data_IF_346576769628
#
_entry.id   IF_346576769628
#
_cell.length_a   1.000
_cell.length_b   1.000
_cell.length_c   1.000
_cell.angle_alpha   90.00
_cell.angle_beta   90.00
_cell.angle_gamma   90.00
#
_symmetry.space_group_name_H-M   'P 1'
#
loop_
_entity.id
_entity.type
_entity.pdbx_description
1 polymer ?
#
# COMPACT_ATOMS: atom_id res chain seq x y z
N UNK A 1 43.04 -54.06 -39.57
CA UNK A 1 43.03 -53.37 -40.43
C UNK A 1 41.93 -51.87 -40.29
N UNK A 2 42.70 -50.94 -40.11
CA UNK A 2 41.41 -49.75 -39.80
C UNK A 2 42.19 -48.68 -40.79
N UNK A 3 41.18 -48.37 -42.43
CA UNK A 3 41.46 -47.35 -43.06
C UNK A 3 40.97 -46.25 -42.35
N UNK A 4 42.31 -45.31 -42.29
CA UNK A 4 42.08 -44.32 -41.91
C UNK A 4 41.56 -43.14 -43.23
N UNK A 5 40.57 -42.68 -43.61
CA UNK A 5 40.19 -41.74 -44.37
C UNK A 5 40.85 -40.46 -43.86
N UNK A 6 41.86 -40.31 -44.77
CA UNK A 6 42.37 -38.90 -45.18
C UNK A 6 41.88 -37.77 -45.92
N UNK A 7 40.46 -36.96 -45.45
CA UNK A 7 39.60 -36.37 -45.75
C UNK A 7 40.85 -34.80 -45.82
N UNK A 8 41.58 -34.55 -46.74
CA UNK A 8 42.36 -33.42 -47.05
C UNK A 8 40.87 -32.22 -46.96
N UNK A 9 41.34 -31.09 -45.87
CA UNK A 9 40.43 -30.33 -45.67
C UNK A 9 41.01 -28.99 -46.83
N UNK A 10 39.83 -29.03 -47.59
CA UNK A 10 40.17 -27.82 -48.84
C UNK A 10 40.82 -26.55 -48.20
N UNK A 11 42.17 -26.23 -48.80
CA UNK A 11 43.07 -25.07 -48.41
C UNK A 11 42.25 -23.94 -48.51
N UNK A 12 41.93 -23.28 -47.82
CA UNK A 12 40.57 -22.16 -48.09
C UNK A 12 41.99 -21.24 -48.32
N UNK A 13 41.91 -20.50 -49.76
CA UNK A 13 42.77 -19.76 -50.40
C UNK A 13 41.49 -18.25 -50.40
N UNK A 14 41.92 -17.62 -49.02
CA UNK A 14 41.33 -16.14 -49.43
C UNK A 14 41.69 -15.31 -49.73
N UNK A 15 40.64 -14.66 -50.87
CA UNK A 15 41.00 -13.61 -51.61
C UNK A 15 41.57 -12.37 -51.10
N UNK A 16 42.44 -11.93 -51.27
CA UNK A 16 43.23 -10.61 -51.09
C UNK A 16 41.65 -9.43 -51.07
N UNK A 17 40.91 -9.41 -51.11
CA UNK A 17 39.49 -8.54 -51.66
C UNK A 17 38.82 -8.76 -50.34
N UNK A 18 38.99 -9.85 -49.86
CA UNK A 18 38.04 -10.30 -48.41
C UNK A 18 39.01 -9.66 -47.13
N UNK A 19 40.02 -9.08 -47.37
CA UNK A 19 40.47 -8.00 -46.10
C UNK A 19 41.11 -6.55 -46.92
N UNK A 20 39.96 -6.41 -47.67
CA UNK A 20 40.27 -5.32 -48.10
C UNK A 20 39.34 -4.55 -46.37
N UNK A 21 39.98 -3.10 -45.86
CA UNK A 21 38.71 -2.58 -44.68
C UNK A 21 38.02 -2.05 -45.11
N UNK A 22 36.80 -2.63 -45.24
CA UNK A 22 35.54 -1.61 -45.30
C UNK A 22 35.55 -0.70 -44.23
N UNK A 23 35.57 0.29 -44.87
CA UNK A 23 35.67 1.64 -44.01
C UNK A 23 34.19 1.54 -44.24
N UNK A 24 33.18 1.52 -42.84
CA UNK A 24 32.08 2.01 -42.96
C UNK A 24 31.64 3.25 -43.28
N UNK A 25 30.99 3.53 -43.96
CA UNK A 25 30.47 5.11 -44.49
C UNK A 25 30.35 5.92 -43.34
N UNK A 26 30.84 6.84 -42.96
CA UNK A 26 31.21 8.33 -41.63
C UNK A 26 29.38 8.35 -40.87
N UNK A 27 28.52 7.47 -42.21
CA UNK A 27 26.81 7.74 -41.31
C UNK A 27 26.99 7.05 -39.77
N UNK A 28 27.84 6.37 -39.05
CA UNK A 28 27.66 5.72 -37.66
C UNK A 28 28.47 6.54 -36.66
N UNK A 29 29.26 7.51 -37.15
CA UNK A 29 29.90 8.46 -36.88
C UNK A 29 29.19 9.72 -36.30
N UNK A 30 28.41 10.14 -35.22
CA UNK A 30 28.09 11.49 -34.76
C UNK A 30 26.30 11.21 -34.76
N UNK A 31 25.68 10.27 -34.41
CA UNK A 31 24.55 10.18 -33.45
C UNK A 31 25.02 10.94 -32.19
N UNK A 32 25.43 12.25 -32.48
CA UNK A 32 25.36 13.26 -31.16
C UNK A 32 24.17 12.87 -30.22
N UNK A 33 24.54 12.41 -28.94
CA UNK A 33 22.82 12.33 -28.33
C UNK A 33 22.40 14.19 -28.37
N UNK A 34 21.71 13.98 -29.00
CA UNK A 34 21.27 16.17 -28.84
C UNK A 34 20.36 15.97 -27.90
N UNK A 35 20.27 15.29 -26.99
CA UNK A 35 19.35 15.24 -25.91
C UNK A 35 20.67 15.66 -25.04
N UNK A 36 20.20 16.56 -23.58
CA UNK A 36 21.43 16.96 -22.94
C UNK A 36 20.97 15.29 -21.46
N UNK A 37 21.68 15.15 -21.20
CA UNK A 37 21.69 14.04 -20.14
C UNK A 37 20.95 14.87 -18.87
N UNK A 38 19.77 13.94 -18.94
CA UNK A 38 18.47 14.86 -17.77
C UNK A 38 19.09 13.63 -16.72
N UNK A 39 19.17 14.44 -15.46
CA UNK A 39 19.48 13.81 -14.32
C UNK A 39 18.14 12.57 -14.06
N UNK A 40 18.39 11.26 -13.37
CA UNK A 40 17.75 10.49 -12.89
C UNK A 40 16.50 10.88 -12.30
N UNK A 41 16.17 11.75 -11.32
CA UNK A 41 15.00 11.91 -10.62
C UNK A 41 13.96 13.02 -11.59
N UNK A 42 14.65 13.61 -12.33
CA UNK A 42 13.96 14.38 -13.69
C UNK A 42 13.32 13.58 -14.52
N UNK A 43 14.18 12.75 -14.80
CA UNK A 43 12.97 11.67 -16.32
C UNK A 43 12.14 11.07 -15.63
N UNK A 44 12.22 10.53 -14.26
CA UNK A 44 11.51 9.85 -13.71
C UNK A 44 10.12 10.73 -13.66
N UNK A 45 10.69 11.61 -13.12
CA UNK A 45 9.06 12.65 -12.94
C UNK A 45 8.20 12.94 -13.95
N UNK A 46 9.11 13.44 -15.47
CA UNK A 46 8.59 13.47 -16.67
C UNK A 46 7.64 12.51 -17.17
N UNK A 47 8.50 10.83 -17.03
CA UNK A 47 7.56 9.52 -17.54
C UNK A 47 6.42 9.38 -16.32
N UNK A 48 6.20 9.96 -15.06
CA UNK A 48 5.66 9.96 -14.16
C UNK A 48 4.09 10.85 -14.88
N UNK A 49 4.74 12.11 -15.14
CA UNK A 49 3.78 13.16 -15.38
C UNK A 49 3.28 12.66 -16.88
N UNK A 50 3.92 11.99 -17.97
CA UNK A 50 3.55 11.27 -19.00
C UNK A 50 1.94 10.47 -18.95
N UNK A 51 2.27 9.50 -17.88
CA UNK A 51 1.36 8.35 -17.08
C UNK A 51 -0.23 8.82 -17.01
N UNK A 52 -1.09 9.02 -17.59
CA UNK A 52 -2.46 9.48 -17.08
C UNK A 52 -2.42 8.32 -15.82
N UNK A 53 -2.86 7.32 -15.78
CA UNK A 53 -3.09 6.41 -15.14
C UNK A 53 -1.95 6.37 -13.91
N UNK A 54 -0.63 6.67 -13.54
CA UNK A 54 -0.12 7.43 -12.86
C UNK A 54 -1.01 8.75 -12.25
N UNK A 55 -1.07 9.51 -12.77
CA UNK A 55 -1.70 10.90 -12.71
C UNK A 55 -2.88 10.24 -11.59
N UNK A 56 -3.27 9.81 -11.90
CA UNK A 56 -4.92 9.12 -11.40
C UNK A 56 -4.46 8.58 -10.00
N UNK A 57 -3.70 7.87 -10.10
CA UNK A 57 -3.49 6.89 -8.76
C UNK A 57 -2.87 8.05 -7.88
N UNK A 58 -2.20 8.61 -8.15
CA UNK A 58 -1.66 9.93 -7.64
C UNK A 58 -2.70 11.14 -6.98
N UNK A 59 -3.53 11.06 -7.37
CA UNK A 59 -4.25 12.28 -7.01
C UNK A 59 -5.54 11.46 -6.13
N UNK A 60 -5.82 9.87 -6.68
CA UNK A 60 -6.85 9.56 -5.47
C UNK A 60 -5.98 9.01 -4.38
N UNK A 61 -4.40 8.99 -4.40
CA UNK A 61 -3.96 8.97 -2.67
C UNK A 61 -3.72 10.19 -2.32
N UNK A 62 -3.63 11.47 -3.05
CA UNK A 62 -3.19 12.95 -2.37
C UNK A 62 -4.86 12.88 -1.47
N UNK A 63 -5.72 12.68 -2.45
CA UNK A 63 -7.13 12.55 -1.93
C UNK A 63 -7.68 12.05 -0.26
N UNK A 64 -7.00 10.40 -0.26
CA UNK A 64 -6.97 9.84 0.51
C UNK A 64 -6.37 10.25 1.73
N UNK A 65 -4.84 10.62 1.55
CA UNK A 65 -3.87 11.16 2.39
C UNK A 65 -5.41 12.38 2.79
N UNK A 66 -5.51 13.42 2.02
CA UNK A 66 -6.47 14.46 2.44
C UNK A 66 -7.60 14.24 3.59
N UNK A 67 -8.41 13.66 3.48
CA UNK A 67 -9.66 12.64 4.12
C UNK A 67 -8.79 12.42 5.29
N UNK A 68 -7.88 11.24 5.42
CA UNK A 68 -7.62 10.81 6.81
C UNK A 68 -7.09 12.12 7.58
N UNK A 69 -6.64 12.85 7.05
CA UNK A 69 -5.68 13.91 7.97
C UNK A 69 -7.19 14.87 8.19
N UNK A 70 -7.93 15.62 7.82
CA UNK A 70 -8.96 16.21 7.98
C UNK A 70 -10.37 16.05 8.26
N UNK A 71 -10.66 14.92 7.31
CA UNK A 71 -11.88 13.90 8.00
C UNK A 71 -12.38 13.99 9.29
N UNK A 72 -11.54 13.44 10.24
CA UNK A 72 -11.82 13.45 11.70
C UNK A 72 -11.87 15.26 12.44
N UNK A 73 -11.19 15.81 11.58
CA UNK A 73 -11.16 16.79 12.32
C UNK A 73 -11.73 17.72 11.99
N UNK A 74 -12.78 17.17 11.10
CA UNK A 74 -14.20 18.53 10.45
C UNK A 74 -15.63 17.97 11.47
N UNK A 75 -15.56 16.50 11.63
CA UNK A 75 -16.23 16.10 12.48
C UNK A 75 -17.08 16.50 13.64
N UNK A 76 -17.99 17.37 13.87
CA UNK A 76 -18.98 17.28 14.72
C UNK A 76 -18.49 16.14 16.14
N UNK A 77 -18.69 15.12 15.27
CA UNK A 77 -19.06 13.47 16.52
C UNK A 77 -17.08 13.48 16.74
N UNK A 78 -16.85 12.95 18.00
CA UNK A 78 -15.64 12.54 17.99
C UNK A 78 -15.79 10.85 17.83
N UNK A 79 -14.84 10.27 17.67
CA UNK A 79 -14.24 9.00 16.85
C UNK A 79 -14.71 8.01 18.27
N UNK A 80 -15.15 8.28 19.34
CA UNK A 80 -15.35 7.66 20.72
C UNK A 80 -16.42 7.85 21.55
N UNK A 81 -17.32 8.54 21.00
CA UNK A 81 -18.95 9.70 21.00
C UNK A 81 -19.75 8.36 20.85
N UNK A 82 -19.87 7.81 22.35
CA UNK A 82 -21.38 6.49 22.11
C UNK A 82 -22.14 6.96 22.73
N UNK A 83 -23.60 6.78 22.28
CA UNK A 83 -24.64 6.97 22.18
C UNK A 83 -25.58 5.41 21.75
N UNK A 84 -26.37 5.11 22.80
CA UNK A 84 -27.08 4.02 22.89
C UNK A 84 -28.36 4.42 21.90
N UNK A 85 -29.03 5.45 22.02
CA UNK A 85 -30.36 6.05 21.08
C UNK A 85 -29.66 6.10 19.14
N UNK A 86 -28.04 5.84 19.23
CA UNK A 86 -27.80 6.16 17.81
C UNK A 86 -27.56 4.84 17.64
N UNK A 87 -27.63 3.50 17.89
CA UNK A 87 -27.21 2.25 17.78
C UNK A 87 -27.91 1.74 15.74
N UNK A 88 -26.81 1.36 15.56
CA UNK A 88 -26.98 0.99 14.10
C UNK A 88 -27.69 1.89 13.39
N UNK A 89 -27.77 3.16 12.97
CA UNK A 89 -27.93 3.54 12.04
C UNK A 89 -28.57 3.53 11.04
N UNK A 90 -28.70 3.65 9.63
CA UNK A 90 -28.47 3.49 8.64
C UNK A 90 -27.68 4.73 8.04
N UNK A 91 -27.12 4.30 6.93
CA UNK A 91 -26.35 5.88 6.69
C UNK A 91 -27.57 7.18 5.77
N UNK A 92 -27.67 8.18 6.40
CA UNK A 92 -27.84 9.54 6.02
C UNK A 92 -26.98 10.63 5.32
N UNK A 93 -27.25 11.57 4.44
CA UNK A 93 -26.31 12.16 3.24
C UNK A 93 -27.08 13.02 3.28
N UNK A 94 -27.61 14.33 3.33
CA UNK A 94 -27.58 15.84 3.06
C UNK A 94 -27.49 16.25 1.50
N UNK A 95 -28.40 15.89 0.75
CA UNK A 95 -29.02 15.92 -0.73
C UNK A 95 -29.44 14.93 -0.80
N UNK A 96 -28.53 13.68 -0.85
CA UNK A 96 -29.15 12.62 -1.40
C UNK A 96 -30.11 11.70 -0.78
N UNK A 97 -30.61 12.07 0.37
CA UNK A 97 -32.06 11.94 0.87
C UNK A 97 -33.05 12.21 0.04
N UNK A 98 -33.02 13.37 -0.28
CA UNK A 98 -34.18 13.93 -1.15
C UNK A 98 -33.93 13.11 -2.57
N UNK A 99 -32.96 12.05 -2.83
CA UNK A 99 -33.20 11.29 -4.29
C UNK A 99 -33.76 10.03 -3.83
N UNK A 100 -33.65 9.40 -2.64
CA UNK A 100 -34.44 8.53 -1.69
C UNK A 100 -32.67 7.25 -2.00
N UNK A 101 -31.39 7.69 -1.79
CA UNK A 101 -30.59 7.17 -1.93
C UNK A 101 -29.49 7.66 -0.13
N UNK A 102 -29.56 6.93 0.34
CA UNK A 102 -28.84 7.62 1.83
C UNK A 102 -29.75 8.10 2.57
N UNK A 103 -30.97 7.90 2.33
CA UNK A 103 -32.21 8.82 3.13
C UNK A 103 -32.14 8.58 4.70
N UNK A 104 -31.22 7.17 5.40
CA UNK A 104 -31.80 7.16 7.05
C UNK A 104 -33.20 6.23 7.29
N UNK A 105 -33.74 5.66 6.10
CA UNK A 105 -34.86 4.77 6.25
C UNK A 105 -34.57 3.25 6.21
N UNK A 106 -35.49 2.75 7.43
CA UNK A 106 -35.15 1.15 7.57
C UNK A 106 -36.26 0.43 7.55
N UNK A 107 -36.43 -0.80 7.01
CA UNK A 107 -37.43 -1.44 6.64
C UNK A 107 -37.54 -2.15 8.25
N UNK A 108 -38.75 -2.33 8.82
CA UNK A 108 -38.93 -3.16 9.90
C UNK A 108 -39.81 -3.92 9.62
N UNK A 109 -39.70 -5.54 9.80
CA UNK A 109 -40.52 -6.26 9.40
C UNK A 109 -41.44 -7.40 10.42
N UNK A 110 -41.91 -7.49 10.32
CA UNK A 110 -43.43 -8.40 11.14
C UNK A 110 -43.68 -7.48 12.10
N UNK A 111 -43.85 -6.63 11.91
CA UNK A 111 -44.54 -5.43 12.74
C UNK A 111 -46.04 -5.97 13.58
N UNK A 112 -46.62 -5.62 14.63
CA UNK A 112 -48.16 -5.66 14.83
C UNK A 112 -48.68 -4.05 14.26
N UNK A 113 -49.61 -4.50 13.76
CA UNK A 113 -50.66 -3.20 13.33
C UNK A 113 -51.23 -2.72 14.34
N UNK A 114 -51.33 -3.02 15.77
CA UNK A 114 -52.14 -2.78 16.39
C UNK A 114 -51.23 -1.81 17.27
N UNK A 115 -49.93 -2.08 17.14
CA UNK A 115 -48.74 -1.20 17.52
C UNK A 115 -48.71 -0.09 16.47
N UNK A 116 -48.94 0.47 15.35
CA UNK A 116 -48.48 1.34 14.75
C UNK A 116 -49.00 2.68 15.58
N UNK A 117 -50.08 2.75 16.37
CA UNK A 117 -50.43 3.90 16.29
C UNK A 117 -49.96 4.22 17.75
N UNK A 118 -49.06 3.45 18.22
CA UNK A 118 -48.62 3.84 19.85
C UNK A 118 -47.21 4.65 19.04
N UNK A 119 -47.83 6.05 19.58
CA UNK A 119 -46.47 7.36 19.71
C UNK A 119 -45.33 7.40 20.21
N UNK A 120 -45.29 6.45 21.57
CA UNK A 120 -43.82 5.83 22.36
C UNK A 120 -43.15 5.18 21.33
N UNK A 121 -43.93 4.29 20.67
CA UNK A 121 -42.79 3.66 20.05
C UNK A 121 -42.35 3.79 18.90
N UNK A 122 -43.65 4.97 18.31
CA UNK A 122 -43.03 5.32 16.47
C UNK A 122 -43.49 6.22 17.38
N UNK A 123 -43.17 7.25 16.98
CA UNK A 123 -42.98 8.68 16.83
C UNK A 123 -43.81 9.30 15.71
N UNK A 124 -44.35 10.22 15.96
CA UNK A 124 -45.06 11.12 14.39
C UNK A 124 -44.33 10.87 13.50
N UNK A 125 -44.59 11.07 12.23
CA UNK A 125 -44.15 11.27 11.24
C UNK A 125 -42.48 10.26 11.00
N UNK A 126 -42.30 9.15 11.89
CA UNK A 126 -41.63 8.54 11.44
C UNK A 126 -41.56 6.95 10.93
N UNK A 127 -42.98 6.67 10.66
CA UNK A 127 -43.55 5.86 9.63
C UNK A 127 -43.87 6.54 8.55
N UNK A 128 -43.08 6.03 7.18
CA UNK A 128 -43.56 6.66 5.80
C UNK A 128 -44.25 5.27 5.02
N UNK A 129 -44.05 4.30 5.55
CA UNK A 129 -45.03 3.09 4.19
C UNK A 129 -45.24 2.11 5.13
N UNK A 130 -46.35 1.97 4.42
CA UNK A 130 -47.06 0.32 5.19
C UNK A 130 -47.32 -0.55 4.35
N UNK A 131 -46.56 -1.89 4.36
CA UNK A 131 -47.19 -3.11 3.53
C UNK A 131 -46.99 -4.65 4.04
N UNK A 132 -47.34 -5.24 3.06
CA UNK A 132 -47.07 -6.48 3.48
C UNK A 132 -48.55 -7.00 4.54
N UNK A 133 -49.27 -6.47 4.31
CA UNK A 133 -50.33 -7.06 5.76
C UNK A 133 -50.46 -8.71 5.45
N UNK A 134 -50.42 -9.25 6.63
CA UNK A 134 -50.73 -10.51 6.75
C UNK A 134 -50.89 -11.11 7.84
N UNK A 135 -51.74 -12.12 7.87
CA UNK A 135 -51.83 -12.89 9.55
C UNK A 135 -51.23 -14.02 9.50
N UNK A 136 -50.62 -13.43 10.87
CA UNK A 136 -49.11 -15.19 11.20
C UNK A 136 -49.97 -15.42 13.03
N UNK A 137 -50.39 -16.42 13.02
CA UNK A 137 -50.95 -16.91 14.39
C UNK A 137 -52.05 -15.99 14.47
N UNK A 138 -53.18 -15.59 14.06
CA UNK A 138 -54.13 -15.04 14.22
C UNK A 138 -53.58 -13.37 14.61
N UNK A 139 -52.11 -13.22 14.85
CA UNK A 139 -52.01 -11.58 14.80
C UNK A 139 -52.02 -10.73 13.26
N UNK A 140 -52.32 -9.80 13.71
CA UNK A 140 -52.64 -9.11 11.92
C UNK A 140 -50.39 -8.35 12.09
N UNK A 141 -50.31 -8.72 11.19
CA UNK A 141 -48.77 -8.44 10.90
C UNK A 141 -48.83 -7.56 9.65
N UNK A 142 -47.41 -6.72 9.92
CA UNK A 142 -47.16 -5.64 8.35
C UNK A 142 -45.42 -5.58 8.50
N UNK A 143 -45.62 -5.04 7.57
CA UNK A 143 -43.60 -4.32 7.02
C UNK A 143 -43.77 -3.18 6.95
N UNK A 144 -43.36 -2.23 7.63
CA UNK A 144 -43.10 -0.98 8.23
C UNK A 144 -41.68 -0.16 6.94
N UNK A 145 -41.89 0.78 5.99
CA UNK A 145 -40.57 1.53 6.04
C UNK A 145 -40.65 2.84 6.83
N UNK A 146 -39.47 2.64 7.75
CA UNK A 146 -39.58 3.89 8.99
C UNK A 146 -38.23 4.84 8.54
N UNK A 147 -38.29 6.38 8.99
CA UNK A 147 -37.06 7.23 9.41
C UNK A 147 -36.35 6.66 10.58
N UNK A 148 -35.69 6.03 10.58
CA UNK A 148 -35.12 5.80 11.66
C UNK A 148 -34.36 6.38 12.53
N UNK A 149 -34.09 7.84 12.09
CA UNK A 149 -33.40 9.27 12.95
C UNK A 149 -34.60 9.60 13.61
N UNK A 150 -35.79 9.44 13.33
CA UNK A 150 -36.89 10.04 13.94
C UNK A 150 -37.73 9.18 15.09
N UNK A 151 -37.64 7.55 14.43
CA UNK A 151 -37.34 6.56 14.92
C UNK A 151 -36.77 6.65 16.24
N UNK A 152 -35.62 6.83 16.10
CA UNK A 152 -34.82 6.29 17.22
C UNK A 152 -34.58 8.34 17.93
N UNK A 153 -35.57 9.14 17.77
CA UNK A 153 -36.14 10.52 18.34
C UNK A 153 -35.01 11.37 18.24
N UNK A 154 -33.98 11.22 17.43
CA UNK A 154 -33.03 12.18 16.66
C UNK A 154 -33.35 13.30 16.30
N UNK A 155 -32.86 14.79 16.25
CA UNK A 155 -33.68 16.03 16.28
C UNK A 155 -33.77 15.93 14.33
N UNK A 156 -34.18 16.67 13.46
CA UNK A 156 -34.02 17.00 12.70
C UNK A 156 -32.74 17.32 12.31
N UNK A 157 -32.06 16.98 10.82
CA UNK A 157 -30.67 17.89 10.36
C UNK A 157 -29.52 17.18 11.14
N UNK A 158 -30.18 15.80 11.94
CA UNK A 158 -28.40 14.90 12.14
C UNK A 158 -28.10 13.82 11.10
N UNK A 159 -26.72 14.20 10.47
CA UNK A 159 -26.04 13.06 9.53
C UNK A 159 -25.71 12.69 9.79
N UNK A 160 -25.37 10.98 9.74
CA UNK A 160 -24.31 9.99 9.56
C UNK A 160 -23.84 9.24 8.42
N UNK A 161 -23.16 9.80 7.54
CA UNK A 161 -22.56 9.41 6.11
C UNK A 161 -22.46 7.72 5.89
N UNK A 162 -22.12 7.50 6.91
CA UNK A 162 -21.68 6.20 6.73
C UNK A 162 -22.64 5.20 7.63
N UNK A 163 -23.60 5.67 8.48
CA UNK A 163 -24.60 5.45 9.54
C UNK A 163 -23.85 5.06 10.80
N UNK A 164 -23.94 4.48 11.88
CA UNK A 164 -23.03 4.12 13.17
C UNK A 164 -23.17 3.13 13.53
N UNK A 165 -22.48 2.70 14.10
CA UNK A 165 -22.09 0.81 14.57
C UNK A 165 -23.08 1.19 16.27
N UNK A 166 -22.54 -0.51 16.36
CA UNK A 166 -23.19 -0.81 17.20
C UNK A 166 -23.14 -0.58 18.75
N UNK A 167 -22.40 0.44 18.95
CA UNK A 167 -21.94 1.22 19.94
C UNK A 167 -22.97 2.59 19.68
N UNK A 168 -23.24 3.35 18.55
CA UNK A 168 -23.81 4.34 18.40
C UNK A 168 -22.25 5.41 17.73
N UNK A 169 -21.46 4.71 17.45
CA UNK A 169 -20.37 5.90 17.33
C UNK A 169 -20.15 5.97 15.74
N UNK A 170 -20.12 7.11 15.65
CA UNK A 170 -20.15 7.13 13.57
C UNK A 170 -18.81 6.61 12.85
N UNK A 171 -19.37 5.48 12.17
CA UNK A 171 -18.25 5.14 11.26
C UNK A 171 -17.84 5.88 9.93
N UNK A 172 -18.15 7.13 9.89
CA UNK A 172 -17.46 7.66 8.89
C UNK A 172 -15.74 8.56 9.46
N UNK A 173 -16.56 8.92 10.92
CA UNK A 173 -15.09 9.35 10.95
C UNK A 173 -14.11 8.47 12.02
N UNK A 174 -14.75 6.92 12.09
CA UNK A 174 -14.01 5.85 12.84
C UNK A 174 -12.96 5.43 11.55
N UNK A 175 -13.73 5.30 10.45
CA UNK A 175 -12.92 5.04 9.25
C UNK A 175 -11.67 6.21 8.73
N UNK A 176 -12.06 7.18 8.71
CA UNK A 176 -11.13 8.23 8.45
C UNK A 176 -9.75 8.35 9.39
N UNK A 177 -9.74 8.06 11.10
CA UNK A 177 -9.37 7.79 12.03
C UNK A 177 -8.32 6.64 11.66
N UNK A 178 -9.16 5.31 11.75
CA UNK A 178 -8.45 4.17 11.12
C UNK A 178 -7.29 4.23 10.07
N UNK A 179 -7.75 4.63 8.73
CA UNK A 179 -7.07 5.24 7.51
C UNK A 179 -5.46 6.06 7.84
N UNK A 180 -6.11 7.17 9.11
CA UNK A 180 -4.48 7.90 9.71
C UNK A 180 -3.68 7.38 10.09
N UNK A 181 -4.45 6.50 11.39
CA UNK A 181 -3.55 5.39 11.80
C UNK A 181 -2.48 4.12 11.15
N UNK A 182 -3.70 3.62 10.50
CA UNK A 182 -2.58 2.81 9.41
C UNK A 182 -1.92 2.98 8.50
N UNK A 183 -1.98 4.66 8.04
CA UNK A 183 -1.35 5.55 7.34
C UNK A 183 0.08 5.80 7.89
N UNK A 184 0.04 6.28 9.17
CA UNK A 184 0.94 6.66 10.21
C UNK A 184 2.19 5.14 10.15
N UNK A 185 1.68 3.97 10.58
CA UNK A 185 2.40 2.64 11.17
C UNK A 185 3.07 2.37 9.78
N UNK A 186 2.13 2.29 8.47
CA UNK A 186 3.08 2.24 7.23
C UNK A 186 4.50 3.04 6.84
N UNK A 187 3.89 4.42 7.38
CA UNK A 187 5.10 5.00 6.83
C UNK A 187 6.33 4.96 7.69
N UNK A 188 6.27 5.01 8.77
CA UNK A 188 7.20 4.55 9.66
C UNK A 188 8.01 3.00 9.55
N UNK A 189 6.93 2.60 9.50
CA UNK A 189 7.72 1.00 8.82
C UNK A 189 8.01 0.85 7.81
N UNK A 190 7.30 1.41 6.73
CA UNK A 190 8.43 1.21 5.69
C UNK A 190 9.86 2.20 6.00
N UNK A 191 9.54 3.13 5.78
CA UNK A 191 11.01 4.17 6.46
C UNK A 191 11.96 3.22 6.87
N UNK A 192 11.75 2.51 8.36
CA UNK A 192 12.72 1.52 8.85
C UNK A 192 13.34 0.80 8.51
N UNK A 193 12.31 -0.16 7.41
CA UNK A 193 12.34 -1.70 6.91
C UNK A 193 13.19 -1.39 5.29
N UNK A 194 13.22 -0.12 5.19
CA UNK A 194 14.03 0.67 4.10
C UNK A 194 15.63 0.68 4.39
N UNK A 195 15.72 1.11 5.46
CA UNK A 195 16.77 2.02 6.33
C UNK A 195 17.89 0.66 6.56
N UNK A 196 17.02 -0.28 7.52
CA UNK A 196 17.50 -1.74 7.92
C UNK A 196 18.13 -2.49 6.50
N UNK A 197 16.79 -2.42 5.72
CA UNK A 197 17.65 -3.57 4.69
C UNK A 197 18.15 -2.56 4.15
N UNK A 198 18.17 -1.29 3.20
CA UNK A 198 19.79 -1.12 3.06
C UNK A 198 21.08 -0.73 3.52
N UNK A 199 21.17 -1.08 5.29
CA UNK A 199 22.28 -0.88 5.51
C UNK A 199 22.44 -2.62 5.68
N UNK A 200 21.57 -3.12 5.87
CA UNK A 200 22.16 -4.79 6.16
C UNK A 200 22.05 -5.47 5.26
N UNK A 201 21.64 -5.27 3.72
CA UNK A 201 21.93 -5.59 2.42
C UNK A 201 23.27 -5.21 2.20
N UNK A 202 23.43 -3.83 1.94
CA UNK A 202 24.73 -3.40 1.29
C UNK A 202 26.12 -3.99 2.13
N UNK A 203 26.05 -4.02 3.43
CA UNK A 203 26.89 -5.02 4.26
C UNK A 203 27.25 -6.32 3.59
N UNK A 204 26.01 -6.90 3.85
CA UNK A 204 26.23 -8.04 3.25
C UNK A 204 26.83 -8.60 1.53
N UNK A 205 26.16 -7.91 1.09
CA UNK A 205 26.76 -7.88 -0.62
C UNK A 205 27.64 -7.32 -0.96
N UNK A 206 28.48 -6.31 -0.09
CA UNK A 206 29.61 -5.33 -0.21
C UNK A 206 30.72 -6.89 0.12
N UNK A 207 30.81 -7.07 1.26
CA UNK A 207 31.78 -7.84 1.70
C UNK A 207 31.94 -9.19 1.22
N UNK A 208 31.12 -9.66 1.02
CA UNK A 208 30.24 -11.14 0.95
C UNK A 208 31.17 -12.14 1.42
N UNK A 209 31.31 -13.61 1.01
CA UNK A 209 31.98 -14.74 1.50
C UNK A 209 31.16 -15.13 3.24
N UNK A 210 32.31 -15.35 4.00
CA UNK A 210 31.49 -15.67 5.48
C UNK A 210 30.91 -14.36 6.10
N UNK A 211 30.85 -13.04 6.13
CA UNK A 211 30.43 -11.80 6.36
C UNK A 211 28.89 -12.23 5.93
N UNK A 212 28.81 -12.74 4.71
CA UNK A 212 27.48 -12.61 3.80
C UNK A 212 26.73 -13.62 4.22
N UNK A 213 27.41 -14.90 4.21
CA UNK A 213 26.70 -16.25 4.63
C UNK A 213 26.33 -16.10 6.40
N UNK A 214 26.98 -15.81 7.26
CA UNK A 214 26.12 -15.53 8.32
C UNK A 214 25.40 -14.31 8.73
N UNK A 215 25.37 -13.18 7.79
CA UNK A 215 24.02 -12.25 7.91
C UNK A 215 23.17 -13.10 7.23
N UNK A 216 23.11 -13.57 6.06
CA UNK A 216 21.96 -14.12 5.84
C UNK A 216 21.51 -15.26 7.05
N UNK A 217 21.69 -16.17 7.53
CA UNK A 217 21.99 -17.33 8.69
C UNK A 217 20.61 -16.74 9.62
N UNK A 218 21.80 -14.74 9.72
CA UNK A 218 20.88 -13.99 10.46
C UNK A 218 19.07 -13.92 10.28
N UNK A 219 19.24 -13.63 8.99
CA UNK A 219 17.63 -13.53 8.78
C UNK A 219 16.73 -14.23 8.05
N UNK A 220 17.74 -15.60 7.97
CA UNK A 220 16.47 -16.99 7.73
C UNK A 220 15.83 -17.47 9.63
N UNK A 221 16.99 -17.07 10.18
CA UNK A 221 16.49 -17.29 11.61
C UNK A 221 15.03 -16.36 11.99
N UNK A 222 15.45 -15.06 11.92
CA UNK A 222 14.01 -13.95 12.02
C UNK A 222 13.23 -14.50 11.15
N UNK A 223 13.21 -14.85 9.67
CA UNK A 223 12.30 -15.13 9.08
C UNK A 223 11.42 -15.93 9.13
N UNK A 224 11.94 -17.41 10.20
CA UNK A 224 11.43 -18.48 10.32
C UNK A 224 10.21 -18.24 11.14
N UNK A 225 9.64 -17.05 12.09
CA UNK A 225 9.52 -17.22 13.01
C UNK A 225 8.09 -16.74 12.38
N UNK A 226 6.66 -17.40 12.87
CA UNK A 226 5.40 -16.95 12.14
C UNK A 226 5.31 -15.32 12.77
N UNK A 227 4.35 -14.62 11.82
CA UNK A 227 4.17 -12.80 11.92
C UNK A 227 3.53 -12.88 13.17
N UNK A 228 1.97 -13.79 13.11
CA UNK A 228 0.99 -13.56 14.51
C UNK A 228 1.49 -14.36 15.78
N UNK A 229 2.58 -14.72 15.77
CA UNK A 229 4.02 -15.58 16.62
C UNK A 229 4.32 -14.28 17.40
N UNK A 230 4.70 -13.13 16.43
CA UNK A 230 5.92 -12.24 17.03
C UNK A 230 5.08 -11.14 17.26
N UNK A 231 3.67 -10.83 16.60
CA UNK A 231 2.54 -9.68 17.09
C UNK A 231 2.25 -10.43 18.14
N UNK A 232 2.05 -11.40 18.87
CA UNK A 232 1.34 -11.97 19.91
C UNK A 232 2.02 -11.40 20.84
N UNK A 233 3.44 -12.21 20.79
CA UNK A 233 4.65 -11.30 21.97
C UNK A 233 4.91 -9.63 21.99
N UNK A 234 5.08 -8.85 21.03
CA UNK A 234 5.16 -7.51 21.35
C UNK A 234 3.50 -7.07 21.76
N UNK A 235 2.80 -7.83 21.68
CA UNK A 235 1.15 -7.22 22.29
C UNK A 235 1.29 -7.82 23.62
N UNK A 236 1.87 -8.69 24.21
CA UNK A 236 2.49 -8.94 25.39
C UNK A 236 3.02 -8.08 26.39
N UNK A 237 4.33 -7.91 25.54
CA UNK A 237 5.42 -7.13 26.78
C UNK A 237 5.10 -5.32 26.07
N UNK A 238 4.70 -4.70 25.25
CA UNK A 238 4.12 -4.05 25.10
C UNK A 238 3.00 -3.03 24.86
N UNK A 239 1.61 -4.11 24.99
CA UNK A 239 0.41 -3.90 25.41
C UNK A 239 0.03 -3.74 23.68
N UNK A 240 -1.38 -3.73 23.82
CA UNK A 240 -1.96 -3.12 22.19
C UNK A 240 -2.00 -1.84 22.36
N UNK A 241 -1.66 -1.39 21.11
CA UNK A 241 -1.23 -0.08 20.48
C UNK A 241 -0.39 -0.24 19.53
N UNK A 242 -0.06 0.97 18.34
CA UNK A 242 0.25 1.19 17.33
C UNK A 242 1.97 0.94 17.59
N UNK A 243 2.55 1.46 18.71
CA UNK A 243 4.26 0.78 19.00
C UNK A 243 4.52 -0.60 18.43
N UNK A 244 3.50 -1.40 19.45
CA UNK A 244 3.47 -2.99 19.14
C UNK A 244 3.66 -3.50 17.38
N UNK A 245 2.44 -2.77 17.24
CA UNK A 245 2.56 -3.31 15.40
C UNK A 245 3.56 -2.31 14.55
N UNK A 246 3.95 -1.56 14.82
CA UNK A 246 5.37 -0.96 14.63
C UNK A 246 6.34 -1.63 14.87
N UNK A 247 6.78 -2.47 15.68
CA UNK A 247 7.81 -3.02 15.92
C UNK A 247 8.19 -4.45 15.40
N UNK A 248 6.75 -4.69 15.35
CA UNK A 248 6.54 -6.38 14.58
C UNK A 248 6.54 -6.03 13.06
N UNK A 249 6.35 -5.13 12.63
CA UNK A 249 6.32 -4.67 10.90
C UNK A 249 7.76 -4.52 10.43
N UNK A 250 8.31 -4.06 11.49
CA UNK A 250 9.68 -3.67 11.12
C UNK A 250 10.72 -4.57 11.46
N UNK A 251 10.73 -5.37 12.99
CA UNK A 251 11.38 -6.81 13.05
C UNK A 251 11.63 -7.80 11.51
N UNK A 252 10.59 -7.77 10.60
CA UNK A 252 10.82 -9.10 9.66
C UNK A 252 10.58 -8.41 8.63
N UNK A 253 10.12 -7.05 8.11
CA UNK A 253 10.03 -6.99 6.91
C UNK A 253 11.15 -6.15 6.25
N UNK A 254 12.00 -6.02 6.87
CA UNK A 254 13.45 -5.37 6.11
C UNK A 254 13.81 -6.51 5.68
N UNK A 255 13.81 -7.60 5.94
CA UNK A 255 14.87 -8.61 5.36
C UNK A 255 14.17 -8.85 4.18
N UNK A 256 13.26 -8.56 3.38
CA UNK A 256 13.18 -8.79 1.61
C UNK A 256 13.52 -7.79 1.06
N UNK A 257 13.78 -6.28 1.88
CA UNK A 257 14.84 -5.13 1.16
C UNK A 257 16.14 -5.42 1.30
N UNK A 258 16.82 -6.38 2.17
CA UNK A 258 18.07 -6.39 2.41
C UNK A 258 18.44 -7.70 1.57
N UNK A 259 18.00 -8.70 1.43
CA UNK A 259 17.88 -9.61 -0.24
C UNK A 259 18.01 -8.88 -1.46
N UNK A 260 17.35 -7.82 -1.15
CA UNK A 260 16.91 -7.01 -2.82
C UNK A 260 18.31 -6.29 -2.70
N UNK A 261 18.60 -5.12 -1.79
CA UNK A 261 19.94 -4.50 -1.92
C UNK A 261 21.04 -5.65 -2.03
N UNK A 262 21.10 -6.46 -1.49
CA UNK A 262 22.04 -7.65 -1.32
C UNK A 262 22.61 -7.80 -2.99
N UNK A 263 22.10 -8.38 -3.67
CA UNK A 263 21.75 -9.07 -4.85
C UNK A 263 22.14 -8.04 -6.05
N UNK A 264 21.80 -6.47 -6.14
CA UNK A 264 22.47 -5.56 -6.34
C UNK A 264 23.71 -5.46 -5.88
N UNK A 265 24.00 -5.61 -5.10
CA UNK A 265 26.09 -5.27 -4.55
C UNK A 265 26.48 -6.03 -5.22
N UNK A 266 26.00 -7.60 -5.31
CA UNK A 266 26.90 -8.19 -5.83
C UNK A 266 27.05 -8.04 -7.48
N UNK A 267 26.09 -7.48 -8.01
CA UNK A 267 26.08 -6.81 -9.52
C UNK A 267 26.90 -6.17 -9.68
N UNK A 268 26.66 -4.95 -9.14
CA UNK A 268 27.78 -3.43 -9.38
C UNK A 268 29.39 -3.82 -8.31
N UNK A 269 29.20 -4.59 -7.36
CA UNK A 269 30.30 -4.38 -6.67
C UNK A 269 31.60 -4.72 -7.56
N UNK A 270 31.66 -5.52 -8.88
CA UNK A 270 32.71 -5.66 -9.80
C UNK A 270 32.78 -4.45 -10.87
N UNK A 271 31.85 -3.74 -11.26
CA UNK A 271 32.20 -2.76 -12.02
C UNK A 271 33.27 -1.73 -12.07
N UNK A 272 33.69 -1.51 -13.27
CA UNK A 272 34.92 -0.75 -13.55
C UNK A 272 35.44 1.02 -12.50
N UNK A 273 34.48 1.33 -12.86
CA UNK A 273 33.80 2.61 -11.46
C UNK A 273 33.98 1.98 -10.43
N UNK A 274 33.93 1.21 -9.61
CA UNK A 274 34.38 0.99 -8.09
C UNK A 274 35.60 0.19 -8.25
N UNK A 275 36.06 -0.25 -9.05
CA UNK A 275 37.59 -0.75 -9.04
C UNK A 275 38.73 0.31 -9.05
N UNK A 276 38.16 1.52 -10.17
CA UNK A 276 39.13 2.86 -10.42
C UNK A 276 38.71 3.20 -9.03
N UNK A 277 37.70 3.14 -8.09
CA UNK A 277 37.42 3.81 -7.28
C UNK A 277 38.36 3.57 -5.87
N UNK A 278 38.21 2.30 -5.72
CA UNK A 278 38.97 1.72 -4.83
C UNK A 278 40.49 1.83 -5.11
N UNK A 279 41.17 1.84 -6.56
CA UNK A 279 42.73 1.84 -6.83
C UNK A 279 42.96 3.56 -6.28
N UNK A 280 42.34 3.85 -6.28
CA UNK A 280 42.23 5.56 -5.81
C UNK A 280 42.43 5.53 -4.80
N UNK A 281 42.36 4.62 -3.66
CA UNK A 281 42.43 4.64 -2.32
C UNK A 281 40.53 4.79 -1.35
N UNK A 282 39.56 4.75 -2.21
CA UNK A 282 38.76 5.27 -1.32
C UNK A 282 38.09 4.53 -0.41
N UNK A 283 37.66 4.62 0.64
CA UNK A 283 37.68 3.52 2.36
C UNK A 283 36.29 2.73 1.80
N UNK A 284 36.19 1.46 1.97
CA UNK A 284 35.09 0.66 1.95
C UNK A 284 33.46 1.46 2.05
N UNK A 285 33.29 1.94 3.25
CA UNK A 285 32.29 2.70 3.66
C UNK A 285 31.99 3.79 2.66
N UNK A 286 32.76 4.45 1.89
CA UNK A 286 32.68 5.37 0.97
C UNK A 286 32.18 5.02 -0.27
N UNK A 287 32.59 3.49 -0.48
CA UNK A 287 32.34 2.91 -1.48
C UNK A 287 31.07 2.29 -1.98
N UNK A 288 30.88 1.58 -0.67
CA UNK A 288 29.12 1.57 -0.49
C UNK A 288 28.10 2.57 -0.43
N UNK A 289 27.96 3.28 0.68
CA UNK A 289 27.15 4.40 0.34
C UNK A 289 27.35 6.15 -0.58
N UNK A 290 28.73 5.56 -1.16
CA UNK A 290 28.56 6.99 -2.20
C UNK A 290 28.99 6.63 -3.43
N UNK A 291 29.37 5.14 -3.88
CA UNK A 291 29.32 5.14 -5.43
C UNK A 291 28.68 4.19 -5.17
N UNK A 292 28.59 2.51 -4.75
CA UNK A 292 27.40 1.66 -5.29
C UNK A 292 25.80 1.92 -4.99
N UNK A 293 25.75 2.25 -3.82
CA UNK A 293 24.34 2.55 -3.04
C UNK A 293 23.45 3.42 -4.28
N UNK A 294 23.99 4.32 -4.43
CA UNK A 294 23.02 5.53 -5.25
C UNK A 294 23.13 5.40 -6.98
N UNK A 295 24.23 3.96 -7.71
CA UNK A 295 23.75 3.55 -8.72
C UNK A 295 23.39 2.60 -8.84
N UNK A 296 22.58 1.74 -7.71
CA UNK A 296 21.84 0.54 -7.34
C UNK A 296 20.57 1.02 -7.36
N UNK A 297 20.34 1.96 -6.74
CA UNK A 297 19.10 2.42 -6.04
C UNK A 297 17.49 2.50 -7.85
N UNK A 298 17.98 2.21 -8.27
CA UNK A 298 17.20 2.55 -9.66
C UNK A 298 16.45 1.52 -9.96
N UNK A 299 16.49 0.02 -9.72
CA UNK A 299 15.86 -1.64 -9.59
C UNK A 299 15.11 -1.44 -8.34
N UNK A 300 15.13 -0.27 -7.28
CA UNK A 300 14.85 -0.69 -5.66
C UNK A 300 13.81 0.51 -5.70
N UNK A 301 13.84 1.42 -6.11
CA UNK A 301 12.19 2.30 -6.65
C UNK A 301 11.34 1.30 -7.84
#
# INVERSE_FOLDING_TARGET
MAKFYSSAVPEYQADKEQFEFVQMKDDIADATFQDKPIGFFKDAMLRFCRSKVSIVAFVGIVIILFMAIFMPMMSHWHYNDQDLNRINLPPKMPVLENVGILDGTRWLTNRRVDSLEDTTRYPEGSILKVINYRKVQGVDMCDIKVDYYKYCGLEDGTYFWMGTDYLGRDLWVRMWRGARVSLVIAFISVICNVFIGIVYGSIAGYYGGKIDMVMMRITEIIGAFPEIVVVTLFILFFGTGMLSIILCLVVQNWIGTARMIRSQFYRYKGSEYVLAARTLGVKDMALIFRHILPNSIGPII
#
